data_IF_184312358324
#
_entry.id   IF_184312358324
#
_cell.length_a   1.000
_cell.length_b   1.000
_cell.length_c   1.000
_cell.angle_alpha   90.00
_cell.angle_beta   90.00
_cell.angle_gamma   90.00
#
_symmetry.space_group_name_H-M   'P 1'
#
loop_
_entity.id
_entity.type
_entity.pdbx_description
1 polymer ?
#
# COMPACT_ATOMS: atom_id res chain seq x y z
N UNK A 1 -28.22 -16.17 -10.11
CA UNK A 1 -28.24 -16.97 -8.89
C UNK A 1 -26.70 -16.86 -9.23
N UNK A 2 -26.35 -17.34 -10.17
CA UNK A 2 -24.88 -17.83 -10.97
C UNK A 2 -23.66 -16.10 -10.49
N UNK A 3 -24.15 -15.32 -10.32
CA UNK A 3 -23.37 -13.83 -10.84
C UNK A 3 -22.55 -13.55 -9.39
N UNK A 4 -22.59 -13.41 -8.09
CA UNK A 4 -21.93 -13.74 -7.13
C UNK A 4 -20.57 -14.89 -7.08
N UNK A 5 -21.43 -15.89 -6.90
CA UNK A 5 -19.90 -17.36 -7.19
C UNK A 5 -19.14 -16.30 -8.26
N UNK A 6 -19.43 -16.30 -9.92
CA UNK A 6 -18.90 -16.19 -10.74
C UNK A 6 -18.59 -14.76 -11.13
N UNK A 7 -18.72 -13.55 -9.93
CA UNK A 7 -18.70 -12.16 -10.32
C UNK A 7 -17.02 -11.97 -11.18
N UNK A 8 -15.91 -12.86 -11.49
CA UNK A 8 -14.62 -12.18 -12.05
C UNK A 8 -15.32 -12.47 -13.42
N UNK A 9 -16.44 -13.33 -13.76
CA UNK A 9 -16.74 -13.66 -15.33
C UNK A 9 -18.04 -13.06 -15.86
N UNK A 10 -18.48 -12.48 -14.59
CA UNK A 10 -20.06 -11.72 -15.02
C UNK A 10 -19.14 -10.08 -14.87
N UNK A 11 -18.51 -9.75 -14.34
CA UNK A 11 -17.41 -8.28 -14.83
C UNK A 11 -16.87 -8.21 -16.04
N UNK A 12 -16.20 -9.39 -16.66
CA UNK A 12 -15.38 -9.78 -17.63
C UNK A 12 -16.39 -9.46 -19.04
N UNK A 13 -17.93 -10.23 -18.71
CA UNK A 13 -18.96 -9.73 -19.59
C UNK A 13 -19.23 -8.62 -19.59
N UNK A 14 -19.42 -7.83 -18.64
CA UNK A 14 -19.57 -6.24 -18.34
C UNK A 14 -18.79 -5.35 -18.72
N UNK A 15 -17.59 -5.79 -19.30
CA UNK A 15 -16.76 -4.99 -20.08
C UNK A 15 -15.60 -4.26 -19.00
N UNK A 16 -16.07 -5.05 -17.31
CA UNK A 16 -15.21 -3.91 -16.18
C UNK A 16 -13.23 -3.71 -16.52
N UNK A 17 -12.72 -2.81 -16.39
CA UNK A 17 -11.13 -2.57 -16.37
C UNK A 17 -10.51 -3.56 -16.27
N UNK A 18 -9.47 -4.25 -16.81
CA UNK A 18 -8.60 -5.02 -15.88
C UNK A 18 -7.45 -4.32 -15.16
N UNK A 19 -7.30 -4.09 -14.07
CA UNK A 19 -6.41 -3.27 -13.00
C UNK A 19 -5.32 -4.15 -13.00
N UNK A 20 -4.07 -3.20 -12.86
CA UNK A 20 -2.55 -3.76 -12.27
C UNK A 20 -2.93 -4.45 -10.93
N UNK A 21 -3.59 -5.43 -9.99
CA UNK A 21 -3.88 -5.68 -8.99
C UNK A 21 -4.46 -5.09 -7.65
N UNK A 22 -5.41 -4.47 -7.79
CA UNK A 22 -5.99 -3.72 -6.71
C UNK A 22 -5.80 -4.70 -5.56
N UNK A 23 -5.43 -3.57 -4.53
CA UNK A 23 -4.86 -4.31 -3.08
C UNK A 23 -6.29 -3.52 -2.10
N UNK A 24 -5.55 -2.54 -1.16
CA UNK A 24 -6.57 -1.98 -0.50
C UNK A 24 -6.59 -0.37 -0.91
N UNK A 25 -8.63 -0.06 -0.13
CA UNK A 25 -8.96 0.92 -0.67
C UNK A 25 -9.28 1.80 0.79
N UNK A 26 -9.19 3.39 0.89
CA UNK A 26 -9.31 3.87 1.59
C UNK A 26 -10.04 5.43 1.22
N UNK A 27 -10.77 5.87 2.30
CA UNK A 27 -11.06 6.95 1.87
C UNK A 27 -10.38 8.06 2.63
N UNK A 28 -9.72 8.84 2.24
CA UNK A 28 -9.36 9.96 2.58
C UNK A 28 -10.21 11.50 3.25
N UNK A 29 -9.74 12.34 4.04
CA UNK A 29 -10.99 13.32 4.14
C UNK A 29 -11.53 14.17 3.19
N UNK A 30 -10.53 14.35 2.50
CA UNK A 30 -11.02 15.12 0.92
C UNK A 30 -12.15 14.51 -0.08
N UNK A 31 -12.41 13.65 0.73
CA UNK A 31 -13.88 13.07 0.15
C UNK A 31 -13.25 12.14 -0.96
N UNK A 32 -12.15 11.77 -1.42
CA UNK A 32 -11.58 11.00 -2.62
C UNK A 32 -10.84 9.39 -1.77
N UNK A 33 -11.89 8.51 -2.80
CA UNK A 33 -11.55 6.99 -2.45
C UNK A 33 -9.83 6.92 -3.16
N UNK A 34 -8.91 6.45 -1.98
CA UNK A 34 -7.80 5.65 -2.42
C UNK A 34 -8.14 4.27 -2.84
N UNK A 35 -7.18 3.82 -3.56
CA UNK A 35 -7.07 2.17 -3.93
C UNK A 35 -5.83 1.93 -4.35
N UNK A 36 -4.63 1.01 -3.69
CA UNK A 36 -3.72 0.33 -4.54
C UNK A 36 -3.56 -0.21 -5.62
N UNK A 37 -2.71 -0.24 -6.62
CA UNK A 37 -2.70 -0.92 -7.76
C UNK A 37 -0.98 -1.62 -7.32
N UNK A 38 -0.79 -2.18 -6.54
CA UNK A 38 0.65 -3.00 -5.91
C UNK A 38 1.65 -2.96 -7.14
N UNK A 39 1.43 -3.90 -8.06
CA UNK A 39 1.98 -3.99 -9.46
C UNK A 39 1.55 -4.91 -10.77
N UNK A 40 2.34 -4.73 -11.68
CA UNK A 40 1.85 -6.22 -12.78
C UNK A 40 2.62 -6.29 -13.68
N UNK A 41 3.47 -6.76 -13.55
CA UNK A 41 4.78 -7.32 -14.99
C UNK A 41 4.66 -7.99 -15.74
N UNK A 42 2.92 -8.46 -15.55
CA UNK A 42 2.22 -8.97 -16.94
C UNK A 42 1.53 -7.60 -17.78
N UNK A 43 1.23 -6.49 -17.40
CA UNK A 43 1.20 -5.46 -18.16
C UNK A 43 1.77 -5.27 -19.34
N UNK A 44 0.99 -5.58 -20.59
CA UNK A 44 0.98 -5.21 -21.92
C UNK A 44 1.92 -7.16 -22.64
N UNK A 45 1.96 -8.03 -21.59
CA UNK A 45 2.70 -8.56 -22.49
C UNK A 45 1.80 -8.91 -23.64
N UNK A 46 2.09 -10.19 -24.08
CA UNK A 46 1.46 -10.88 -25.01
C UNK A 46 0.38 -11.84 -24.79
N UNK A 47 -0.80 -11.68 -24.90
CA UNK A 47 -2.33 -12.14 -24.51
C UNK A 47 -2.42 -11.65 -23.18
N UNK A 48 -1.91 -10.25 -22.74
CA UNK A 48 -2.47 -9.49 -21.99
C UNK A 48 -2.59 -8.21 -21.90
N UNK A 49 -3.65 -7.81 -20.97
CA UNK A 49 -4.35 -6.44 -21.23
C UNK A 49 -3.29 -4.98 -21.44
N UNK A 50 -3.43 -4.12 -22.54
CA UNK A 50 -2.46 -3.24 -22.81
C UNK A 50 -2.19 -2.51 -21.46
N UNK A 51 -1.32 -1.86 -22.01
CA UNK A 51 -1.39 -0.03 -21.06
C UNK A 51 -1.98 0.69 -21.59
N UNK A 52 -3.43 1.45 -20.20
CA UNK A 52 -4.11 2.50 -20.28
C UNK A 52 -4.32 3.40 -19.44
N UNK A 53 -4.89 4.78 -19.74
CA UNK A 53 -4.92 5.63 -18.86
C UNK A 53 -5.22 5.37 -17.00
N UNK A 54 -5.61 4.25 -17.22
CA UNK A 54 -5.51 3.45 -15.30
C UNK A 54 -4.74 2.99 -15.28
N UNK A 55 -3.86 1.94 -15.75
CA UNK A 55 -2.87 1.18 -15.75
C UNK A 55 -1.92 1.75 -17.07
N UNK A 56 -1.11 3.13 -16.28
CA UNK A 56 -0.40 3.30 -17.63
C UNK A 56 1.17 2.77 -18.04
N UNK A 57 2.16 1.89 -17.32
CA UNK A 57 3.29 1.29 -17.01
C UNK A 57 2.99 0.12 -17.66
N UNK A 58 3.98 -0.17 -18.64
CA UNK A 58 3.88 -1.71 -19.38
C UNK A 58 4.91 -2.45 -18.80
N UNK A 59 4.63 -3.48 -18.06
CA UNK A 59 5.06 -4.14 -16.94
C UNK A 59 5.77 -3.87 -15.70
N UNK A 60 4.58 -3.28 -15.31
CA UNK A 60 4.82 -2.37 -13.72
C UNK A 60 4.97 -3.20 -12.87
N UNK A 61 6.26 -2.86 -12.20
CA UNK A 61 7.31 -3.61 -11.55
C UNK A 61 6.96 -2.80 -9.82
N UNK A 62 6.72 -1.83 -10.19
CA UNK A 62 6.65 -0.32 -8.66
C UNK A 62 4.96 -0.12 -8.07
N UNK A 63 4.67 -0.58 -9.45
CA UNK A 63 2.71 0.02 -8.76
C UNK A 63 2.71 1.70 -8.63
N UNK A 64 1.29 1.74 -8.49
CA UNK A 64 0.83 2.81 -8.22
C UNK A 64 -0.83 3.10 -7.21
N UNK A 65 -1.00 4.40 -6.85
CA UNK A 65 -2.07 4.81 -6.24
C UNK A 65 -3.17 5.09 -7.30
N UNK A 66 -3.99 4.91 -7.37
CA UNK A 66 -5.85 5.37 -8.14
C UNK A 66 -6.17 5.93 -7.05
N UNK A 67 -7.21 7.47 -7.88
CA UNK A 67 -8.10 8.02 -6.65
C UNK A 67 -9.45 8.16 -7.44
N UNK A 68 -10.25 8.09 -6.84
CA UNK A 68 -11.90 8.45 -7.23
C UNK A 68 -12.87 8.94 -6.81
N UNK A 69 -13.31 10.29 -7.11
CA UNK A 69 -14.87 11.12 -6.31
C UNK A 69 -15.89 10.47 -6.95
N UNK A 70 -17.01 9.96 -6.30
CA UNK A 70 -17.94 9.60 -6.60
C UNK A 70 -18.95 10.85 -7.37
N UNK A 71 -20.01 10.38 -8.48
CA UNK A 71 -20.42 11.72 -8.46
C UNK A 71 -21.62 12.18 -7.60
N UNK A 72 -21.99 11.33 -6.71
CA UNK A 72 -23.07 11.13 -5.98
C UNK A 72 -22.97 10.96 -4.39
N UNK A 73 -21.65 11.17 -4.15
CA UNK A 73 -21.71 11.06 -2.38
C UNK A 73 -21.77 9.77 -2.22
N UNK A 74 -21.28 8.77 -3.30
CA UNK A 74 -21.33 7.43 -3.62
C UNK A 74 -22.50 6.26 -3.65
N UNK A 75 -23.41 6.81 -4.04
CA UNK A 75 -24.88 6.57 -4.69
C UNK A 75 -24.69 7.06 -6.37
N UNK A 76 -23.89 7.52 -6.74
CA UNK A 76 -23.61 7.67 -8.17
C UNK A 76 -23.39 6.66 -8.83
N UNK A 77 -24.09 6.88 -10.47
CA UNK A 77 -23.67 5.98 -11.36
C UNK A 77 -21.82 6.27 -12.10
N UNK A 78 -21.50 7.24 -11.77
CA UNK A 78 -20.12 7.54 -12.55
C UNK A 78 -19.64 8.18 -11.13
N UNK A 79 -17.92 8.37 -10.97
CA UNK A 79 -17.10 9.22 -10.62
C UNK A 79 -16.27 10.04 -11.48
N UNK A 80 -15.57 10.91 -11.06
CA UNK A 80 -14.11 11.25 -11.61
C UNK A 80 -12.85 10.56 -10.90
N UNK A 81 -11.69 10.36 -11.74
CA UNK A 81 -10.73 9.69 -11.36
C UNK A 81 -9.35 10.15 -11.46
N UNK A 82 -8.33 10.32 -11.32
CA UNK A 82 -6.63 9.97 -10.91
C UNK A 82 -5.67 9.28 -10.41
N UNK A 83 -4.60 9.61 -10.96
CA UNK A 83 -3.48 8.54 -10.75
C UNK A 83 -3.31 9.81 -9.15
N UNK A 84 -3.08 9.25 -7.84
CA UNK A 84 -2.70 9.45 -7.29
C UNK A 84 -1.04 10.00 -7.00
N UNK A 85 -0.18 8.59 -7.15
CA UNK A 85 1.21 8.80 -7.99
C UNK A 85 1.10 7.35 -8.65
N UNK A 86 2.63 7.88 -8.69
CA UNK A 86 3.08 6.61 -9.68
C UNK A 86 4.19 5.53 -8.97
N UNK A 87 4.87 5.15 -8.12
CA UNK A 87 5.29 4.64 -7.16
C UNK A 87 7.22 4.66 -7.57
N UNK A 88 7.30 4.55 -8.94
CA UNK A 88 8.47 4.69 -9.40
C UNK A 88 8.95 6.28 -9.71
N UNK A 89 7.72 7.47 -9.80
CA UNK A 89 8.11 8.20 -10.27
C UNK A 89 7.60 9.49 -8.76
N UNK A 90 7.97 9.05 -7.75
CA UNK A 90 7.82 9.43 -6.43
C UNK A 90 8.47 9.39 -5.29
N UNK A 91 9.41 10.79 -4.90
CA UNK A 91 10.47 10.22 -4.26
C UNK A 91 10.09 10.97 -2.39
N UNK A 92 11.02 11.18 -1.64
CA UNK A 92 10.55 11.95 -0.71
C UNK A 92 12.09 12.88 -0.74
N UNK A 93 11.98 13.78 0.06
CA UNK A 93 13.35 14.82 0.00
C UNK A 93 14.54 14.26 0.07
N UNK A 94 14.78 13.30 0.45
CA UNK A 94 15.96 12.09 0.09
C UNK A 94 16.49 11.81 -0.39
N UNK A 95 15.26 11.60 -2.09
CA UNK A 95 15.47 10.67 -3.15
C UNK A 95 15.10 9.21 -2.89
N UNK A 96 14.29 9.34 -1.63
CA UNK A 96 14.31 8.04 -1.28
C UNK A 96 12.79 7.29 -2.02
N UNK A 97 12.75 6.02 -2.20
CA UNK A 97 11.28 5.57 -3.20
C UNK A 97 10.78 4.52 -2.95
N UNK A 98 9.71 4.56 -3.21
CA UNK A 98 8.88 3.10 -2.42
C UNK A 98 8.70 1.90 -3.79
N UNK A 99 7.79 0.85 -3.52
CA UNK A 99 7.62 0.45 -4.27
C UNK A 99 6.05 -0.56 -3.89
N UNK A 100 5.69 -1.36 -4.81
CA UNK A 100 4.51 -2.21 -4.39
C UNK A 100 3.51 -1.60 -3.02
N UNK A 101 3.11 -0.47 -3.44
CA UNK A 101 1.76 -0.30 -2.40
C UNK A 101 0.62 -0.99 -2.25
N UNK A 102 0.22 -1.59 -0.87
CA UNK A 102 -0.38 -2.53 -0.61
C UNK A 102 -1.33 -1.95 0.65
N UNK A 103 -1.03 -2.14 1.64
CA UNK A 103 -1.92 -1.13 3.00
C UNK A 103 -2.19 0.42 2.34
N UNK A 104 -3.51 1.05 2.99
CA UNK A 104 -3.36 2.19 2.54
C UNK A 104 -4.83 2.75 4.01
N UNK A 105 -4.06 3.71 4.68
CA UNK A 105 -5.21 4.62 5.47
C UNK A 105 -5.27 5.95 5.01
N UNK A 106 -6.56 6.68 4.84
CA UNK A 106 -6.68 8.14 5.20
C UNK A 106 -7.33 8.44 6.45
N UNK A 107 -6.39 9.41 6.91
CA UNK A 107 -6.86 9.87 8.27
C UNK A 107 -7.79 11.50 8.09
N UNK A 108 -7.87 11.71 9.23
CA UNK A 108 -8.88 13.03 9.01
C UNK A 108 -8.08 14.32 9.14
N UNK A 109 -6.59 14.60 9.35
CA UNK A 109 -6.09 15.46 8.75
C UNK A 109 -5.25 15.64 7.43
N UNK A 110 -6.13 14.95 6.21
CA UNK A 110 -5.71 15.24 4.71
C UNK A 110 -4.34 13.87 4.84
N UNK A 111 -4.07 13.15 5.93
CA UNK A 111 -2.51 12.02 5.49
C UNK A 111 -3.06 10.93 4.84
N UNK A 112 -2.57 10.18 3.90
CA UNK A 112 -2.42 8.73 3.14
C UNK A 112 -1.61 7.97 3.86
N UNK A 113 -1.47 7.25 4.62
CA UNK A 113 -0.56 6.26 5.01
C UNK A 113 -0.85 5.23 4.33
N UNK A 114 0.71 4.85 3.81
CA UNK A 114 1.06 3.75 2.67
C UNK A 114 2.01 2.06 3.48
N UNK A 115 1.75 1.05 3.17
CA UNK A 115 2.48 0.16 3.71
C UNK A 115 2.61 -0.43 2.17
N UNK A 116 4.07 -1.30 2.21
CA UNK A 116 4.44 -2.19 0.53
C UNK A 116 4.50 -3.09 1.48
N UNK A 117 4.16 -3.88 0.41
CA UNK A 117 4.42 -5.56 0.37
C UNK A 117 5.44 -5.79 -1.44
N UNK A 118 6.53 -5.71 -1.08
CA UNK A 118 7.16 -7.17 -2.22
C UNK A 118 8.54 -6.06 -2.56
N UNK A 119 8.86 -6.07 -3.94
CA UNK A 119 9.96 -5.52 -3.99
C UNK A 119 10.30 -3.54 -4.10
N UNK A 120 11.28 -3.79 -2.83
CA UNK A 120 11.39 -2.01 -3.17
C UNK A 120 12.54 -1.79 -3.64
N UNK A 121 12.96 -0.74 -4.03
CA UNK A 121 14.17 0.08 -4.55
C UNK A 121 15.17 0.03 -3.76
N UNK A 122 16.13 -0.46 -4.06
CA UNK A 122 17.86 -0.47 -3.64
C UNK A 122 17.59 -1.69 -2.69
N UNK A 123 16.51 -2.57 -2.79
CA UNK A 123 16.68 -3.62 -1.64
C UNK A 123 16.57 -3.57 -0.35
N UNK A 124 15.47 -2.53 -0.28
CA UNK A 124 15.69 -1.83 1.31
C UNK A 124 14.49 -2.95 1.35
N UNK A 125 14.23 -2.78 3.12
CA UNK A 125 12.47 -3.50 3.50
C UNK A 125 11.45 -2.66 3.34
N UNK A 126 10.31 -3.48 3.31
CA UNK A 126 9.25 -3.13 3.25
C UNK A 126 9.07 -2.07 4.11
N UNK A 127 8.47 -0.99 4.44
CA UNK A 127 8.07 0.32 4.58
C UNK A 127 6.96 0.82 5.21
N UNK A 128 6.71 1.59 5.94
CA UNK A 128 5.21 2.75 5.94
C UNK A 128 5.61 4.13 5.53
N UNK A 129 5.41 4.80 4.76
CA UNK A 129 5.20 6.01 4.69
C UNK A 129 3.55 6.65 4.60
N UNK A 130 3.65 8.17 4.68
CA UNK A 130 2.76 8.91 4.84
C UNK A 130 2.62 10.00 3.72
N UNK A 131 1.62 10.33 2.96
CA UNK A 131 1.72 11.37 1.81
C UNK A 131 0.75 12.65 2.51
N UNK A 132 0.90 13.60 1.90
CA UNK A 132 0.25 14.98 2.18
C UNK A 132 -1.57 14.36 0.84
N UNK A 133 -2.18 14.38 1.32
CA UNK A 133 -3.34 14.38 0.29
C UNK A 133 -3.41 15.47 -1.20
N UNK A 134 -3.07 16.63 -0.78
CA UNK A 134 -2.66 17.52 -1.46
C UNK A 134 -1.62 18.11 -2.37
N UNK A 135 -0.65 17.69 -1.79
CA UNK A 135 0.80 18.34 -2.31
C UNK A 135 1.56 16.86 -2.42
N UNK A 136 0.82 15.71 -2.55
CA UNK A 136 1.54 14.27 -2.77
C UNK A 136 2.70 14.13 -1.90
N UNK A 137 3.83 14.94 -1.30
CA UNK A 137 4.59 15.10 -0.72
C UNK A 137 4.91 13.72 0.28
N UNK A 138 5.59 12.98 0.34
CA UNK A 138 5.78 11.51 0.92
C UNK A 138 6.99 11.72 2.16
N UNK A 139 6.57 11.27 3.31
CA UNK A 139 7.86 10.78 4.37
C UNK A 139 7.87 9.38 4.75
N UNK A 140 8.91 8.84 4.81
CA UNK A 140 8.96 7.62 5.55
C UNK A 140 8.76 7.53 7.19
N UNK A 141 7.96 6.51 7.93
CA UNK A 141 8.02 6.62 9.25
C UNK A 141 9.11 5.46 9.53
N UNK A 142 8.62 4.36 9.11
CA UNK A 142 9.65 3.83 9.26
C UNK A 142 10.05 2.30 8.52
N UNK A 143 11.06 1.34 8.43
CA UNK A 143 11.49 0.49 7.82
C UNK A 143 10.98 -1.01 8.24
N UNK A 144 10.57 -1.99 8.40
CA UNK A 144 10.44 -2.94 8.28
C UNK A 144 11.95 -3.98 8.61
N UNK A 145 11.81 -5.14 8.65
CA UNK A 145 12.28 -6.07 8.88
C UNK A 145 12.64 -6.72 7.79
N UNK A 146 14.08 -7.27 7.59
CA UNK A 146 14.20 -8.51 6.32
C UNK A 146 13.49 -9.43 6.48
N UNK A 147 12.75 -9.63 5.32
CA UNK A 147 12.02 -10.49 4.50
C UNK A 147 9.87 -9.97 4.99
N UNK A 148 9.80 -9.07 5.56
CA UNK A 148 8.93 -8.67 6.63
C UNK A 148 7.93 -7.85 4.92
N UNK A 149 6.61 -8.27 5.08
CA UNK A 149 5.80 -7.15 4.11
C UNK A 149 5.20 -6.25 5.80
N UNK A 150 4.92 -4.61 5.35
CA UNK A 150 4.31 -3.85 6.29
C UNK A 150 2.73 -3.94 5.85
N UNK A 151 2.48 -4.38 6.70
CA UNK A 151 0.50 -3.99 6.76
C UNK A 151 -0.72 -4.14 7.87
N UNK A 152 -1.63 -4.01 7.76
CA UNK A 152 -2.54 -3.57 8.61
C UNK A 152 -2.41 -2.71 9.10
N UNK A 153 -2.98 -1.53 9.17
CA UNK A 153 -3.20 -0.64 9.72
C UNK A 153 -4.64 -0.18 11.09
N UNK A 154 -4.29 0.20 12.63
CA UNK A 154 -5.57 0.26 13.30
C UNK A 154 -4.98 1.70 13.95
N UNK A 155 -5.28 2.60 13.90
CA UNK A 155 -5.27 4.20 14.89
C UNK A 155 -6.34 4.04 16.25
N UNK A 156 -5.91 4.57 17.69
CA UNK A 156 -6.63 5.07 18.79
C UNK A 156 -7.40 6.08 18.45
N UNK A 157 -8.79 6.55 18.86
CA UNK A 157 -9.55 7.76 18.23
C UNK A 157 -9.16 8.80 18.52
N UNK A 158 -8.00 9.28 19.39
CA UNK A 158 -6.83 10.33 19.25
C UNK A 158 -6.13 10.64 18.36
N UNK A 159 -5.83 9.50 17.66
CA UNK A 159 -4.07 9.25 16.80
C UNK A 159 -2.90 9.08 17.39
N UNK A 160 -2.64 8.82 18.75
CA UNK A 160 -1.55 9.30 19.58
C UNK A 160 -0.75 7.80 19.47
N UNK A 161 -1.51 6.67 19.27
CA UNK A 161 -1.20 5.47 18.81
C UNK A 161 -1.47 4.71 17.55
N UNK A 162 -0.85 4.53 16.96
CA UNK A 162 -0.78 3.35 16.46
C UNK A 162 -0.52 1.95 16.14
N UNK A 163 -1.16 0.68 15.62
CA UNK A 163 -0.69 -0.41 15.63
C UNK A 163 -0.60 -0.83 14.07
N UNK A 164 0.58 -1.34 13.73
CA UNK A 164 0.87 -1.69 12.50
C UNK A 164 1.20 -3.04 12.60
N UNK A 165 1.13 -4.13 11.49
CA UNK A 165 2.25 -5.53 11.70
C UNK A 165 3.03 -5.38 10.61
N UNK A 166 4.09 -6.05 11.26
CA UNK A 166 5.08 -6.68 10.58
C UNK A 166 4.89 -8.45 9.63
N UNK A 167 4.45 -8.68 8.54
CA UNK A 167 3.86 -10.20 8.49
C UNK A 167 4.93 -10.89 7.73
N UNK A 168 5.07 -12.11 8.48
CA UNK A 168 6.20 -12.71 7.48
C UNK A 168 7.24 -12.25 7.80
N UNK A 169 8.13 -12.07 9.23
CA UNK A 169 9.68 -11.98 9.11
C UNK A 169 10.72 -13.02 8.94
N UNK A 170 11.44 -12.39 7.67
CA UNK A 170 12.08 -13.44 6.98
C UNK A 170 11.75 -14.42 6.43
N UNK A 171 10.17 -15.19 6.26
CA UNK A 171 9.00 -16.19 5.82
C UNK A 171 9.40 -17.31 6.75
N UNK A 172 10.18 -17.32 8.24
CA UNK A 172 10.23 -18.14 8.97
C UNK A 172 11.71 -18.63 9.01
N UNK A 173 12.04 -17.81 8.40
CA UNK A 173 14.03 -18.70 8.29
C UNK A 173 14.56 -17.81 9.19
N UNK A 174 15.28 -17.86 10.38
CA UNK A 174 16.10 -17.53 11.16
C UNK A 174 17.24 -17.16 10.70
N UNK A 175 18.19 -17.61 9.32
CA UNK A 175 18.72 -17.03 8.58
C UNK A 175 18.43 -15.41 8.43
N UNK A 176 17.46 -15.15 7.73
CA UNK A 176 17.11 -14.33 7.07
C UNK A 176 16.55 -12.70 8.61
N UNK A 177 16.24 -13.71 9.41
CA UNK A 177 15.17 -12.70 10.62
C UNK A 177 15.30 -13.25 11.75
N UNK A 178 15.06 -12.85 13.37
CA UNK A 178 14.73 -13.53 14.20
C UNK A 178 13.74 -12.43 14.57
N UNK A 179 13.10 -11.41 13.81
CA UNK A 179 12.43 -10.48 14.69
C UNK A 179 11.19 -11.06 14.92
N UNK A 180 11.00 -10.78 16.29
CA UNK A 180 10.97 -9.47 16.87
C UNK A 180 11.94 -9.42 17.80
N UNK A 181 12.48 -10.92 18.30
CA UNK A 181 14.06 -11.05 19.10
C UNK A 181 15.19 -10.33 17.89
N UNK A 182 16.35 -9.57 19.09
CA UNK A 182 17.62 -9.61 18.18
C UNK A 182 18.06 -10.91 17.44
N UNK A 183 18.83 -10.16 16.11
CA UNK A 183 19.13 -10.68 15.02
C UNK A 183 20.26 -12.10 15.77
N UNK A 184 20.56 -13.01 15.84
CA UNK A 184 21.84 -14.03 16.00
C UNK A 184 21.63 -15.07 15.04
N UNK A 185 21.06 -15.01 13.60
CA UNK A 185 20.93 -15.73 12.63
C UNK A 185 20.80 -17.10 12.90
N UNK A 186 20.83 -17.76 12.22
CA UNK A 186 20.35 -19.53 12.26
C UNK A 186 20.08 -19.97 13.32
N UNK A 187 21.01 -19.97 14.38
CA UNK A 187 21.07 -20.25 15.91
C UNK A 187 20.24 -19.65 16.50
N UNK A 188 19.33 -18.44 16.34
CA UNK A 188 18.11 -17.83 16.94
C UNK A 188 16.71 -18.10 16.85
N UNK A 189 15.91 -17.37 17.35
CA UNK A 189 14.50 -18.04 17.39
C UNK A 189 13.84 -17.78 16.23
N UNK A 190 13.06 -18.81 15.67
CA UNK A 190 12.22 -19.02 14.43
C UNK A 190 11.71 -17.57 14.48
N UNK A 191 11.82 -16.34 13.52
CA UNK A 191 10.90 -15.26 13.15
C UNK A 191 9.86 -15.21 13.13
N UNK A 192 9.03 -14.52 13.97
CA UNK A 192 6.87 -14.28 14.09
C UNK A 192 6.86 -12.74 13.75
N UNK A 193 5.35 -13.17 13.57
CA UNK A 193 4.79 -11.94 12.88
C UNK A 193 4.39 -11.31 14.27
N UNK A 194 3.99 -9.36 13.64
CA UNK A 194 3.82 -9.12 15.37
C UNK A 194 2.98 -7.88 14.89
N UNK A 195 2.46 -7.39 16.25
CA UNK A 195 2.26 -5.88 15.47
C UNK A 195 2.86 -4.65 16.36
N UNK A 196 3.21 -3.74 15.94
CA UNK A 196 3.62 -2.85 16.43
C UNK A 196 3.30 -1.70 16.84
N UNK A 197 3.53 -1.16 18.10
CA UNK A 197 2.62 0.05 19.08
C UNK A 197 3.77 1.12 18.73
N UNK A 198 3.34 2.31 17.42
CA UNK A 198 3.96 3.22 17.50
C UNK A 198 3.53 4.56 18.37
N UNK A 199 4.23 5.10 19.05
CA UNK A 199 3.91 6.27 19.43
C UNK A 199 4.78 7.35 19.66
N UNK A 200 4.67 8.88 18.98
CA UNK A 200 5.62 9.21 19.04
C UNK A 200 5.73 10.14 20.95
N UNK A 201 7.44 10.01 20.83
CA UNK A 201 8.34 10.24 22.12
C UNK A 201 7.38 11.77 22.70
N UNK A 202 6.77 12.58 22.28
CA UNK A 202 6.47 14.11 22.95
C UNK A 202 4.76 13.70 22.71
N UNK A 203 4.45 12.40 22.49
CA UNK A 203 2.82 11.97 22.64
C UNK A 203 2.00 13.02 21.58
N UNK A 204 2.64 13.25 20.87
CA UNK A 204 1.82 14.01 19.67
C UNK A 204 0.69 13.32 18.76
N UNK A 205 -0.10 13.77 18.03
CA UNK A 205 -0.48 12.33 17.02
C UNK A 205 0.52 12.06 15.73
N UNK A 206 0.55 10.65 15.57
CA UNK A 206 1.46 10.19 14.60
C UNK A 206 1.32 11.00 13.40
N UNK A 207 2.58 11.14 12.65
CA UNK A 207 2.38 11.45 11.72
C UNK A 207 2.16 13.01 11.40
N UNK A 208 2.05 13.89 12.82
CA UNK A 208 1.56 14.82 12.26
C UNK A 208 3.43 15.94 12.54
#
# INVERSE_FOLDING_TARGET
DKILVHTRLAADLAGATKMDRPEWISTGADGWQYGTLTNNTNRGRTGQPGVNAANPIRQNASGHIIRWKDSDGNLGGTFQWNLFMIAQETFDEGGQMFGSPDGIWGDPDGRIFIQTDGAQPGANNDQMLVADSKTKAIKRIFTGVAGCEVTGVAVTPNRKTMFVNLQHPGDGDPKISNFPAPFTGAAGPVPRDCTLVITRKDGGVIGS
#
